data_IF_147539009291
#
_entry.id   IF_147539009291
#
_cell.length_a   1.000
_cell.length_b   1.000
_cell.length_c   1.000
_cell.angle_alpha   90.00
_cell.angle_beta   90.00
_cell.angle_gamma   90.00
#
_symmetry.space_group_name_H-M   'P 1'
#
loop_
_entity.id
_entity.type
_entity.pdbx_description
1 polymer ?
#
# COMPACT_ATOMS: atom_id res chain seq x y z
N UNK A 1 -10.23 15.80 -24.36
CA UNK A 1 -10.87 16.73 -25.75
C UNK A 1 -10.12 15.24 -26.83
N UNK A 2 -11.36 14.84 -27.58
CA UNK A 2 -11.03 14.22 -28.84
C UNK A 2 -10.12 14.77 -29.65
N UNK A 3 -9.23 13.59 -30.67
CA UNK A 3 -8.51 14.40 -31.78
C UNK A 3 -8.84 13.45 -32.96
N UNK A 4 -8.83 14.45 -34.18
CA UNK A 4 -9.16 13.53 -35.23
C UNK A 4 -7.87 13.68 -36.24
N UNK A 5 -7.23 12.56 -36.59
CA UNK A 5 -6.67 12.66 -37.84
C UNK A 5 -7.47 12.31 -38.79
N UNK A 6 -8.02 13.03 -40.33
CA UNK A 6 -8.81 12.96 -40.99
C UNK A 6 -8.31 11.92 -42.43
N UNK A 7 -7.28 12.08 -42.39
CA UNK A 7 -6.01 11.75 -43.70
C UNK A 7 -5.60 10.11 -43.39
N UNK A 8 -5.94 9.75 -42.23
CA UNK A 8 -6.21 8.41 -41.96
C UNK A 8 -7.20 7.67 -41.37
N UNK A 9 -8.23 8.26 -41.19
CA UNK A 9 -9.54 8.44 -40.43
C UNK A 9 -9.51 7.76 -39.34
N UNK A 10 -8.40 8.23 -38.56
CA UNK A 10 -8.43 8.00 -37.09
C UNK A 10 -8.91 8.66 -35.91
N UNK A 11 -9.46 8.60 -35.00
CA UNK A 11 -10.22 9.06 -33.90
C UNK A 11 -9.35 8.68 -32.47
N UNK A 12 -8.35 9.71 -31.95
CA UNK A 12 -7.81 9.70 -30.50
C UNK A 12 -9.27 10.00 -29.31
N UNK A 13 -9.20 9.05 -28.60
CA UNK A 13 -9.81 9.49 -27.78
C UNK A 13 -9.05 9.97 -26.56
N UNK A 14 -9.85 10.91 -25.62
CA UNK A 14 -9.17 11.68 -23.97
C UNK A 14 -8.22 10.52 -23.41
N UNK A 15 -6.92 10.69 -22.21
CA UNK A 15 -5.98 10.28 -21.72
C UNK A 15 -7.37 8.87 -20.74
N UNK A 16 -8.63 10.23 -20.56
CA UNK A 16 -9.24 9.38 -19.47
C UNK A 16 -10.10 8.60 -20.17
N UNK A 17 -10.11 8.39 -21.47
CA UNK A 17 -10.81 7.15 -22.41
C UNK A 17 -10.70 5.35 -21.99
N UNK A 18 -11.69 5.03 -21.04
CA UNK A 18 -11.31 3.93 -20.07
C UNK A 18 -11.90 2.57 -21.49
N UNK A 19 -11.57 2.62 -21.84
CA UNK A 19 -11.42 1.86 -23.48
C UNK A 19 -12.65 1.06 -23.20
N UNK A 20 -14.18 1.70 -23.13
CA UNK A 20 -15.34 1.02 -22.69
C UNK A 20 -15.70 -0.01 -23.70
N UNK A 21 -15.66 0.57 -24.92
CA UNK A 21 -16.02 -0.10 -26.54
C UNK A 21 -17.64 0.11 -26.45
N UNK A 22 -18.46 1.52 -25.63
CA UNK A 22 -19.29 1.75 -25.82
C UNK A 22 -19.71 2.84 -26.94
N UNK A 23 -18.93 3.39 -27.89
CA UNK A 23 -18.75 4.01 -29.05
C UNK A 23 -19.09 2.70 -30.10
N UNK A 24 -18.54 2.02 -30.18
CA UNK A 24 -18.21 0.80 -31.31
C UNK A 24 -19.34 -0.10 -31.24
N UNK A 25 -19.83 -0.11 -29.53
CA UNK A 25 -21.16 -1.05 -29.59
C UNK A 25 -22.53 -0.34 -29.69
N UNK A 26 -22.67 1.00 -29.81
CA UNK A 26 -23.86 2.12 -30.02
C UNK A 26 -23.59 2.42 -31.46
N UNK A 27 -22.72 2.33 -32.02
CA UNK A 27 -22.93 2.35 -34.03
C UNK A 27 -23.78 1.74 -34.76
N UNK A 28 -24.78 2.18 -35.27
CA UNK A 28 -25.40 1.26 -35.67
C UNK A 28 -25.16 1.04 -37.10
N UNK A 29 -23.92 1.68 -38.04
CA UNK A 29 -23.80 0.74 -38.78
C UNK A 29 -22.36 0.39 -38.61
N UNK A 30 -21.43 -0.55 -37.73
CA UNK A 30 -20.37 -1.07 -37.02
C UNK A 30 -19.25 -0.05 -37.98
N UNK A 31 -19.14 1.37 -37.98
CA UNK A 31 -18.31 2.27 -38.48
C UNK A 31 -16.93 2.48 -37.96
N UNK A 32 -17.09 1.78 -36.40
CA UNK A 32 -15.93 1.86 -35.52
C UNK A 32 -15.11 0.25 -35.07
N UNK A 33 -14.18 1.10 -35.17
CA UNK A 33 -12.81 -0.45 -34.31
C UNK A 33 -11.89 0.31 -33.43
N UNK A 34 -12.42 0.18 -32.33
CA UNK A 34 -11.53 0.80 -31.19
C UNK A 34 -10.18 -0.59 -30.88
N UNK A 35 -8.70 0.02 -31.06
CA UNK A 35 -8.10 -0.12 -30.94
C UNK A 35 -7.11 -0.04 -29.81
N UNK A 36 -7.10 -0.93 -28.88
CA UNK A 36 -6.40 -0.94 -27.25
C UNK A 36 -5.28 -1.38 -27.18
N UNK A 37 -4.46 -0.58 -26.91
CA UNK A 37 -2.96 -0.96 -26.24
C UNK A 37 -2.93 -0.97 -24.56
N UNK A 38 -3.58 -1.98 -24.19
CA UNK A 38 -3.12 -1.81 -22.69
C UNK A 38 -1.70 -2.04 -22.54
N UNK A 39 -1.39 -1.26 -21.52
CA UNK A 39 0.31 -1.58 -20.71
C UNK A 39 0.01 -3.27 -20.55
N UNK A 40 1.08 -3.64 -19.48
CA UNK A 40 1.00 -4.51 -18.82
C UNK A 40 -0.15 -4.52 -17.36
N UNK A 41 -1.15 -5.41 -17.42
CA UNK A 41 -1.56 -5.32 -16.07
C UNK A 41 -0.48 -5.22 -15.04
N UNK A 42 -0.71 -4.38 -14.36
CA UNK A 42 0.41 -4.26 -12.62
C UNK A 42 0.22 -5.61 -12.29
N UNK A 43 1.00 -6.12 -11.71
CA UNK A 43 0.94 -7.82 -11.30
C UNK A 43 0.05 -7.50 -10.17
N UNK A 44 -1.17 -7.96 -9.98
CA UNK A 44 -1.76 -8.24 -8.72
C UNK A 44 -1.24 -9.61 -7.88
N UNK A 45 -1.30 -9.52 -6.89
CA UNK A 45 -1.12 -10.56 -5.98
C UNK A 45 -2.42 -11.74 -5.52
N UNK A 46 -2.56 -12.67 -5.53
CA UNK A 46 -3.54 -13.37 -4.75
C UNK A 46 -4.57 -12.61 -4.01
N UNK A 47 -3.87 -11.76 -3.19
CA UNK A 47 -4.19 -11.05 -1.97
C UNK A 47 -4.87 -9.92 -2.81
N UNK A 48 -5.08 -9.21 -3.93
CA UNK A 48 -5.33 -8.44 -4.48
C UNK A 48 -4.41 -7.04 -4.65
N UNK A 49 -3.59 -6.91 -3.91
CA UNK A 49 -2.09 -6.02 -3.99
C UNK A 49 -1.44 -5.56 -5.42
N UNK A 50 -2.00 -4.29 -5.83
CA UNK A 50 -1.14 -4.31 -6.60
C UNK A 50 0.51 -3.67 -6.52
N UNK A 51 1.23 -4.06 -6.99
CA UNK A 51 2.90 -4.01 -6.85
C UNK A 51 3.49 -3.19 -7.83
N UNK A 52 3.79 -1.94 -8.29
CA UNK A 52 4.46 -1.51 -9.49
C UNK A 52 6.05 -1.90 -8.85
N UNK A 53 7.08 -2.23 -9.98
CA UNK A 53 8.13 -2.94 -9.61
C UNK A 53 9.04 -1.46 -9.52
N UNK A 54 8.49 -0.38 -9.76
CA UNK A 54 9.36 0.70 -9.48
C UNK A 54 9.47 1.08 -8.16
N UNK A 55 8.04 0.59 -7.18
CA UNK A 55 8.17 1.45 -5.94
C UNK A 55 8.67 -0.05 -5.12
N UNK A 56 9.10 -1.27 -5.53
CA UNK A 56 9.84 -2.26 -4.90
C UNK A 56 10.91 -1.91 -4.38
N UNK A 57 11.82 -1.27 -4.72
CA UNK A 57 13.13 -0.95 -4.55
C UNK A 57 13.12 0.25 -3.47
N UNK A 58 12.47 1.30 -3.34
CA UNK A 58 11.60 2.48 -2.65
C UNK A 58 11.39 1.69 -1.31
N UNK A 59 10.61 0.63 -1.65
CA UNK A 59 9.62 -0.13 0.07
C UNK A 59 11.05 -1.48 0.29
N UNK A 60 11.72 -1.52 -0.32
CA UNK A 60 12.31 -2.75 0.34
C UNK A 60 13.51 -1.12 1.17
N UNK A 61 13.53 -0.29 0.92
CA UNK A 61 14.96 0.64 1.73
C UNK A 61 14.04 0.77 3.12
N UNK A 62 12.66 1.11 2.60
CA UNK A 62 11.24 1.90 3.97
C UNK A 62 11.37 1.12 4.98
N UNK A 63 11.72 -0.34 4.42
CA UNK A 63 11.13 -1.84 5.54
C UNK A 63 12.69 -1.31 6.60
N UNK A 64 14.09 -1.10 6.11
CA UNK A 64 14.82 -1.00 6.72
C UNK A 64 14.77 -0.39 7.87
N UNK A 65 14.23 1.35 7.61
CA UNK A 65 13.70 2.02 8.34
C UNK A 65 12.37 2.27 9.70
N UNK A 66 12.12 1.16 9.51
CA UNK A 66 10.76 0.57 10.05
C UNK A 66 10.71 0.34 11.49
N UNK A 67 10.69 1.34 12.38
CA UNK A 67 10.98 0.69 13.93
C UNK A 67 10.56 -0.60 14.53
N UNK A 68 9.03 -0.93 13.79
CA UNK A 68 8.62 -1.87 14.52
C UNK A 68 8.00 -3.02 13.18
N UNK A 69 9.37 -2.89 12.14
CA UNK A 69 8.96 -4.00 11.16
C UNK A 69 7.48 -4.72 10.35
N UNK A 70 6.86 -3.06 10.75
CA UNK A 70 5.78 -2.96 9.72
C UNK A 70 5.51 -3.19 8.63
N UNK A 71 6.76 -3.21 7.68
CA UNK A 71 6.56 -3.56 6.16
C UNK A 71 8.10 -4.65 5.84
N UNK A 72 7.01 -5.69 5.32
CA UNK A 72 8.26 -6.98 5.11
C UNK A 72 8.18 -7.29 3.72
N UNK A 73 8.95 -7.61 3.29
CA UNK A 73 9.65 -7.75 1.80
C UNK A 73 9.77 -9.01 1.52
N UNK A 74 9.60 -9.47 0.65
CA UNK A 74 9.60 -11.03 0.22
C UNK A 74 10.47 -10.56 -1.35
N UNK A 75 11.95 -10.96 -1.27
CA UNK A 75 13.10 -10.83 -2.32
C UNK A 75 12.84 -12.15 -3.64
N UNK A 76 12.27 -13.27 -3.11
CA UNK A 76 11.92 -14.06 -4.09
C UNK A 76 10.68 -13.91 -4.89
N UNK A 77 9.50 -13.06 -4.30
CA UNK A 77 8.31 -13.10 -5.28
C UNK A 77 8.30 -11.50 -5.33
N UNK A 78 9.46 -10.81 -5.08
CA UNK A 78 9.66 -9.21 -5.30
C UNK A 78 8.31 -8.66 -4.85
N UNK A 79 7.61 -9.33 -3.39
CA UNK A 79 6.54 -8.50 -2.94
C UNK A 79 6.17 -7.93 -1.57
N UNK A 80 5.92 -7.51 -1.21
CA UNK A 80 5.86 -6.26 -0.09
C UNK A 80 4.39 -6.81 0.75
N UNK A 81 4.36 -6.71 2.03
CA UNK A 81 3.11 -6.49 2.71
C UNK A 81 3.46 -5.50 3.98
N UNK A 82 2.48 -4.54 4.06
CA UNK A 82 2.43 -3.85 5.32
C UNK A 82 1.31 -3.69 5.43
N UNK A 83 1.53 -3.49 7.55
CA UNK A 83 0.56 -3.06 8.09
C UNK A 83 -0.26 -1.96 7.26
N UNK A 84 -1.39 -2.52 7.47
CA UNK A 84 -2.39 -1.13 6.91
C UNK A 84 -3.50 -0.53 7.79
N UNK A 85 -3.05 -0.63 9.00
CA UNK A 85 -3.97 -0.21 10.56
C UNK A 85 -5.51 -0.48 10.47
N UNK A 86 -5.62 -1.72 9.74
CA UNK A 86 -7.16 -2.20 10.24
C UNK A 86 -8.07 -2.44 11.04
N UNK A 87 -7.19 -2.58 12.06
CA UNK A 87 -7.22 -2.74 13.91
C UNK A 87 -7.74 -4.21 14.17
N UNK A 88 -7.84 -5.13 13.21
CA UNK A 88 -8.49 -6.62 14.00
C UNK A 88 -7.34 -7.20 14.74
N UNK A 89 -6.32 -6.92 14.70
CA UNK A 89 -5.26 -7.30 16.07
C UNK A 89 -5.69 -6.18 17.68
N UNK A 90 -6.39 -5.02 17.41
CA UNK A 90 -6.86 -4.78 18.62
C UNK A 90 -7.92 -5.40 19.09
N UNK A 91 -9.10 -5.74 18.47
CA UNK A 91 -9.80 -6.80 18.42
C UNK A 91 -10.02 -7.84 19.53
N UNK A 92 -8.81 -8.67 18.53
CA UNK A 92 -8.43 -9.68 18.86
C UNK A 92 -7.58 -10.35 20.07
N UNK A 93 -6.88 -9.12 20.71
CA UNK A 93 -5.96 -8.92 22.10
C UNK A 93 -7.24 -9.00 23.18
N UNK A 94 -6.98 -10.58 23.52
CA UNK A 94 -7.80 -10.57 25.38
C UNK A 94 -7.55 -9.57 26.29
N UNK A 95 -6.35 -9.14 26.29
CA UNK A 95 -5.39 -8.40 27.16
C UNK A 95 -5.22 -7.31 27.26
N UNK A 96 -6.12 -6.25 25.86
CA UNK A 96 -6.15 -5.13 25.85
C UNK A 96 -4.68 -4.43 25.44
N UNK A 97 -3.45 -5.07 25.41
CA UNK A 97 -2.30 -4.50 24.87
C UNK A 97 -2.25 -3.83 23.44
N UNK A 98 -2.59 -4.34 22.56
CA UNK A 98 -3.06 -3.48 21.51
C UNK A 98 -4.45 -2.47 21.45
N UNK A 99 -4.03 -1.31 21.09
CA UNK A 99 -5.26 -0.48 21.04
C UNK A 99 -5.07 0.52 19.56
N UNK A 100 -6.37 0.72 19.26
CA UNK A 100 -6.45 2.33 18.59
C UNK A 100 -6.07 2.73 18.85
N UNK A 101 -4.91 3.68 18.87
CA UNK A 101 -4.80 5.56 18.83
C UNK A 101 -4.59 5.90 18.09
N UNK A 102 -4.84 7.41 18.15
CA UNK A 102 -4.78 8.68 17.02
C UNK A 102 -3.20 9.52 17.20
N UNK A 103 -2.35 10.25 16.03
CA UNK A 103 -1.69 10.74 16.08
C UNK A 103 -1.45 11.66 14.76
N UNK A 104 -1.71 12.62 15.64
CA UNK A 104 -1.62 14.36 14.77
C UNK A 104 -0.65 14.21 14.08
N UNK A 105 -0.19 14.34 12.58
CA UNK A 105 0.51 15.15 11.80
C UNK A 105 0.03 16.31 10.86
N UNK A 106 0.75 17.14 10.99
CA UNK A 106 0.82 18.41 10.26
C UNK A 106 -1.09 18.96 10.51
N UNK A 107 -2.15 19.05 11.86
CA UNK A 107 -2.80 19.31 11.93
C UNK A 107 -4.24 18.61 11.54
N UNK A 108 -3.76 17.23 10.97
CA UNK A 108 -4.42 15.98 10.37
C UNK A 108 -4.46 14.66 11.44
N UNK A 109 -5.86 13.95 11.99
CA UNK A 109 -5.28 12.86 12.59
C UNK A 109 -5.33 11.70 11.82
N UNK A 110 -4.75 10.83 12.26
CA UNK A 110 -3.91 9.35 11.66
C UNK A 110 -4.29 8.03 12.73
N UNK A 111 -4.94 7.25 12.07
CA UNK A 111 -5.24 5.79 13.46
C UNK A 111 -3.68 5.12 13.23
N UNK A 112 -3.38 4.90 14.41
CA UNK A 112 -2.24 4.12 14.86
C UNK A 112 -2.21 2.84 15.55
N UNK A 113 -1.68 2.28 15.44
CA UNK A 113 -1.68 0.70 16.18
C UNK A 113 -0.53 1.17 17.75
N UNK A 114 -1.03 0.96 19.02
CA UNK A 114 -0.45 1.18 20.32
C UNK A 114 -0.38 -0.19 20.56
N UNK A 115 0.83 -0.31 21.27
CA UNK A 115 1.32 -1.69 21.89
C UNK A 115 1.46 -1.17 23.44
N UNK A 116 1.01 -2.14 24.14
CA UNK A 116 1.67 -2.00 25.64
C UNK A 116 2.00 -3.00 25.89
N UNK A 117 3.79 -3.50 26.04
CA UNK A 117 3.97 -4.34 26.13
C UNK A 117 4.03 -4.95 27.69
N UNK A 118 3.65 -4.32 28.66
CA UNK A 118 3.58 -5.12 29.76
C UNK A 118 1.67 -5.73 30.30
N UNK A 119 1.29 -6.04 29.18
CA UNK A 119 -0.16 -6.41 29.30
C UNK A 119 -0.35 -7.43 28.22
N UNK A 120 0.95 -7.84 27.78
CA UNK A 120 1.12 -8.70 26.48
C UNK A 120 1.47 -10.07 27.50
N UNK A 121 0.82 -10.88 26.88
CA UNK A 121 0.64 -12.24 27.63
C UNK A 121 1.35 -13.33 26.26
N UNK A 122 1.71 -13.08 25.39
CA UNK A 122 2.52 -13.42 23.93
C UNK A 122 1.68 -14.75 23.90
N UNK A 123 0.32 -14.41 23.78
CA UNK A 123 -0.69 -15.64 23.24
C UNK A 123 -0.50 -16.08 22.22
N UNK A 124 -0.39 -14.54 20.76
CA UNK A 124 -0.46 -14.69 19.44
C UNK A 124 -1.33 -14.67 18.70
N UNK A 125 -2.39 -14.46 19.20
CA UNK A 125 -3.81 -13.99 19.07
C UNK A 125 -4.07 -12.94 17.37
N UNK A 126 -2.87 -11.71 17.72
CA UNK A 126 -2.93 -10.63 16.68
C UNK A 126 -2.16 -11.23 15.93
N UNK A 127 -1.28 -12.04 15.47
CA UNK A 127 -0.51 -12.66 14.73
C UNK A 127 -1.42 -13.54 13.54
N UNK A 128 -2.52 -14.24 14.41
CA UNK A 128 -3.48 -15.25 13.74
C UNK A 128 -4.25 -14.38 12.94
N UNK A 129 -5.12 -13.24 13.59
CA UNK A 129 -5.87 -12.52 13.19
C UNK A 129 -5.71 -11.29 11.44
N UNK A 130 -4.03 -11.20 11.82
CA UNK A 130 -3.60 -10.52 10.72
C UNK A 130 -3.91 -10.53 9.23
N UNK A 131 -4.36 -10.04 8.23
CA UNK A 131 -4.65 -10.45 7.08
C UNK A 131 -3.57 -9.95 6.09
N UNK A 132 -3.24 -9.16 6.62
CA UNK A 132 -0.97 -8.51 5.74
C UNK A 132 -0.15 -9.76 6.48
N UNK A 133 -0.51 -11.01 7.17
CA UNK A 133 0.25 -11.51 7.41
C UNK A 133 1.52 -10.93 7.94
N UNK A 134 2.05 -9.66 8.95
CA UNK A 134 2.98 -9.02 9.00
C UNK A 134 3.07 -8.78 10.11
N UNK A 135 2.52 -9.51 11.23
CA UNK A 135 2.76 -9.53 12.57
C UNK A 135 3.58 -10.81 13.10
N UNK A 136 4.17 -10.80 14.26
CA UNK A 136 5.39 -11.47 14.27
C UNK A 136 5.74 -11.35 15.93
N UNK A 137 5.48 -12.39 16.93
CA UNK A 137 6.25 -12.48 18.27
C UNK A 137 8.02 -12.84 18.06
N UNK A 138 8.29 -11.90 18.62
CA UNK A 138 9.58 -11.98 18.39
C UNK A 138 9.93 -12.68 20.35
N UNK A 139 10.37 -13.54 20.44
CA UNK A 139 10.53 -14.27 21.80
C UNK A 139 12.27 -14.02 21.82
N UNK A 140 13.31 -13.52 21.33
CA UNK A 140 14.27 -12.81 22.07
C UNK A 140 14.22 -11.25 22.56
N UNK A 141 13.08 -10.82 22.17
CA UNK A 141 12.83 -9.38 22.52
C UNK A 141 11.60 -9.44 24.00
N UNK A 142 12.23 -9.31 24.73
CA UNK A 142 11.83 -9.18 26.08
C UNK A 142 11.17 -8.02 26.27
N UNK A 143 11.57 -7.05 26.21
CA UNK A 143 11.24 -5.39 26.18
C UNK A 143 9.75 -5.09 25.48
N UNK A 144 9.79 -5.24 24.13
CA UNK A 144 8.99 -5.13 22.79
C UNK A 144 8.73 -6.33 22.34
N UNK A 145 7.96 -7.69 22.26
CA UNK A 145 8.00 -8.40 21.59
C UNK A 145 7.03 -8.72 20.87
N UNK A 146 6.36 -7.61 20.42
CA UNK A 146 5.41 -8.10 19.07
C UNK A 146 5.95 -6.83 18.03
N UNK A 147 5.93 -7.24 16.76
CA UNK A 147 6.61 -6.53 15.64
C UNK A 147 5.34 -6.79 14.69
N UNK A 148 5.86 -6.16 13.52
CA UNK A 148 4.91 -6.12 12.22
C UNK A 148 3.30 -4.96 12.27
N UNK A 149 3.60 -3.88 13.28
CA UNK A 149 2.56 -2.66 13.13
C UNK A 149 2.67 -1.36 13.26
N UNK A 150 2.00 -0.84 12.02
CA UNK A 150 2.35 0.58 11.67
C UNK A 150 2.42 1.50 13.26
N UNK A 151 2.86 2.11 13.96
CA UNK A 151 2.73 3.30 14.81
C UNK A 151 2.73 4.66 14.29
N UNK A 152 2.32 4.86 12.64
CA UNK A 152 2.45 5.79 12.45
C UNK A 152 3.60 7.22 12.42
N UNK A 153 4.68 6.60 12.50
CA UNK A 153 6.37 7.74 12.67
C UNK A 153 6.57 8.38 11.24
N UNK A 154 6.11 8.07 10.50
CA UNK A 154 6.09 8.82 9.15
C UNK A 154 7.85 8.47 8.91
N UNK A 155 8.66 7.87 9.72
CA UNK A 155 9.99 7.53 9.16
C UNK A 155 10.21 6.81 7.45
N UNK A 156 8.85 5.81 7.43
CA UNK A 156 9.37 5.34 6.10
C UNK A 156 8.98 6.28 5.05
N UNK A 157 7.69 7.10 5.26
CA UNK A 157 7.59 8.23 4.28
C UNK A 157 9.16 9.05 3.88
N UNK A 158 9.71 9.44 5.00
CA UNK A 158 10.22 10.72 4.69
C UNK A 158 11.88 9.55 4.07
N UNK A 159 11.72 8.40 4.38
CA UNK A 159 12.83 7.50 3.37
C UNK A 159 12.65 7.61 2.22
N UNK A 160 11.53 7.12 1.87
CA UNK A 160 10.85 7.15 -0.04
C UNK A 160 10.63 8.65 -0.55
N UNK A 161 10.82 9.52 0.54
CA UNK A 161 10.64 10.95 -0.50
C UNK A 161 11.90 11.23 -0.37
N UNK A 162 13.22 10.72 0.69
CA UNK A 162 14.49 10.99 -0.21
C UNK A 162 14.69 10.32 -1.28
N UNK A 163 14.50 9.07 -1.22
CA UNK A 163 15.06 8.16 -2.57
C UNK A 163 14.34 8.44 -3.86
N UNK A 164 12.75 9.03 -3.82
CA UNK A 164 11.94 9.58 -5.30
C UNK A 164 12.62 11.45 -4.97
N UNK A 165 12.90 11.98 -4.19
CA UNK A 165 13.08 13.63 -3.62
C UNK A 165 14.47 14.02 -4.78
N UNK A 166 15.10 12.80 -5.65
CA UNK A 166 15.95 13.98 -6.19
C UNK A 166 15.14 14.39 -7.09
N UNK A 167 13.93 15.08 -6.95
CA UNK A 167 13.19 15.85 -8.22
C UNK A 167 12.05 15.93 -6.44
N UNK A 168 12.25 17.43 -5.71
CA UNK A 168 11.06 17.98 -4.89
C UNK A 168 10.74 17.67 -3.78
N UNK A 169 11.25 17.85 -2.53
CA UNK A 169 10.90 17.56 -0.86
C UNK A 169 9.55 18.59 -0.84
N UNK A 170 8.83 17.66 -0.27
CA UNK A 170 7.59 18.53 0.39
C UNK A 170 7.98 18.93 2.47
N UNK A 171 8.37 20.62 2.02
CA UNK A 171 8.45 21.08 3.19
C UNK A 171 7.57 20.54 4.42
N UNK A 172 7.67 19.87 5.45
CA UNK A 172 6.16 19.66 6.32
C UNK A 172 7.09 20.92 7.66
N UNK A 173 6.44 21.92 7.28
CA UNK A 173 6.54 23.01 8.20
C UNK A 173 5.13 22.93 8.94
#
# INVERSE_FOLDING_TARGET
MIKVDKNNLIVMPPKACPACGLCVNVCPVNALTLDVKYDSAHPITDEGLVIIDEDYETLKECAEVCPTRAIKVDEKSKTVKMCIVCGACTVACPTGALKMGTINHNGKDYNRIEFNPSLCDKCGKCVEVCPMKVLEIDENDEHLPLKGYCVMCLLCLSCAEQIKGKGKVIDLK
#
